data_IF_778825356748
#
_entry.id   IF_778825356748
#
_cell.length_a   1.000
_cell.length_b   1.000
_cell.length_c   1.000
_cell.angle_alpha   90.00
_cell.angle_beta   90.00
_cell.angle_gamma   90.00
#
_symmetry.space_group_name_H-M   'P 1'
#
loop_
_entity.id
_entity.type
_entity.pdbx_description
1 polymer ?
#
# COMPACT_ATOMS: atom_id res chain seq x y z
N UNK A 1 60.44 -14.01 45.23
CA UNK A 1 59.12 -13.58 45.83
C UNK A 1 57.81 -12.79 45.14
N UNK A 2 57.63 -13.20 44.23
CA UNK A 2 55.87 -13.14 44.38
C UNK A 2 55.43 -11.46 43.83
N UNK A 3 54.56 -11.09 42.94
CA UNK A 3 53.53 -11.98 42.07
C UNK A 3 52.63 -11.30 41.41
N UNK A 4 52.74 -11.88 39.98
CA UNK A 4 51.99 -11.53 38.87
C UNK A 4 50.57 -10.73 39.17
N UNK A 5 49.97 -9.69 38.12
CA UNK A 5 48.55 -10.27 37.44
C UNK A 5 48.74 -8.99 36.14
N UNK A 6 47.83 -9.69 35.43
CA UNK A 6 47.48 -9.08 33.83
C UNK A 6 46.79 -8.64 33.72
N UNK A 7 46.36 -7.19 32.92
CA UNK A 7 45.40 -6.74 32.52
C UNK A 7 45.63 -6.54 31.45
N UNK A 8 44.59 -7.48 30.48
CA UNK A 8 44.72 -7.47 29.24
C UNK A 8 43.28 -6.72 28.22
N UNK A 9 43.67 -5.70 27.21
CA UNK A 9 42.54 -4.83 26.76
C UNK A 9 42.08 -5.57 25.42
N UNK A 10 41.16 -5.30 24.92
CA UNK A 10 40.54 -5.84 23.74
C UNK A 10 41.04 -5.39 22.42
N UNK A 11 41.61 -6.25 21.43
CA UNK A 11 42.24 -5.45 20.13
C UNK A 11 40.44 -5.63 19.26
N UNK A 12 40.27 -4.49 18.48
CA UNK A 12 40.00 -4.53 17.41
C UNK A 12 40.21 -5.44 16.11
N UNK A 13 39.44 -5.73 15.24
CA UNK A 13 39.79 -6.61 14.20
C UNK A 13 38.91 -5.79 12.89
N UNK A 14 39.66 -5.25 11.89
CA UNK A 14 39.61 -4.77 10.78
C UNK A 14 39.46 -5.41 9.50
N UNK A 15 38.51 -5.19 9.27
CA UNK A 15 38.85 -6.30 7.75
C UNK A 15 39.12 -5.56 6.90
N UNK A 16 40.00 -6.46 6.01
CA UNK A 16 40.62 -6.17 4.81
C UNK A 16 40.06 -6.44 3.33
N UNK A 17 39.63 -5.41 2.37
CA UNK A 17 39.01 -5.86 1.16
C UNK A 17 40.21 -5.95 0.39
N UNK A 18 39.79 -7.17 -0.31
CA UNK A 18 40.99 -7.60 -1.58
C UNK A 18 40.27 -7.01 -3.03
N UNK A 19 41.02 -6.26 -3.86
CA UNK A 19 40.60 -5.87 -4.95
C UNK A 19 42.10 -6.38 -6.09
N UNK A 20 41.53 -7.29 -6.84
CA UNK A 20 42.45 -7.69 -7.95
C UNK A 20 41.99 -7.31 -9.57
N UNK A 21 43.27 -6.98 -10.25
CA UNK A 21 42.99 -6.27 -11.45
C UNK A 21 42.33 -6.37 -12.97
N UNK A 22 41.90 -5.74 -13.52
CA UNK A 22 41.63 -6.07 -14.65
C UNK A 22 42.85 -6.13 -15.78
N UNK A 23 42.96 -6.84 -16.73
CA UNK A 23 43.92 -7.34 -18.09
C UNK A 23 43.56 -6.82 -19.38
N UNK A 24 44.26 -5.95 -19.91
CA UNK A 24 43.84 -5.41 -21.64
C UNK A 24 44.23 -6.62 -21.92
N UNK A 25 43.54 -6.79 -23.42
CA UNK A 25 43.95 -7.12 -24.55
C UNK A 25 43.21 -6.74 -26.31
N UNK A 26 43.90 -5.36 -26.93
CA UNK A 26 43.18 -5.57 -27.89
C UNK A 26 43.56 -6.35 -28.80
N UNK A 27 42.85 -6.29 -29.89
CA UNK A 27 43.45 -7.17 -30.90
C UNK A 27 42.79 -6.44 -32.68
N UNK A 28 43.95 -6.88 -33.41
CA UNK A 28 43.90 -5.49 -34.86
C UNK A 28 42.96 -6.38 -35.82
N UNK A 29 41.74 -5.79 -36.91
CA UNK A 29 41.41 -5.88 -37.60
C UNK A 29 42.26 -6.40 -38.95
N UNK A 30 41.92 -7.59 -39.56
CA UNK A 30 42.66 -8.10 -40.54
C UNK A 30 41.22 -8.30 -41.52
N UNK A 31 41.16 -8.25 -42.84
CA UNK A 31 40.29 -8.39 -44.04
C UNK A 31 40.62 -9.46 -44.78
N UNK A 32 39.48 -10.24 -45.27
CA UNK A 32 39.20 -10.74 -46.51
C UNK A 32 39.15 -12.29 -46.74
N UNK A 33 37.81 -12.79 -47.63
CA UNK A 33 37.51 -13.90 -48.07
C UNK A 33 36.66 -14.45 -47.64
N UNK A 34 35.52 -14.22 -49.19
CA UNK A 34 34.58 -14.91 -49.13
C UNK A 34 34.65 -16.58 -49.16
N UNK A 35 33.45 -17.72 -48.41
CA UNK A 35 33.04 -18.94 -49.64
C UNK A 35 32.20 -18.74 -48.75
N UNK A 36 30.74 -18.82 -48.63
CA UNK A 36 29.38 -19.94 -48.21
C UNK A 36 29.88 -21.55 -48.74
N UNK A 37 29.68 -21.92 -48.25
CA UNK A 37 28.31 -22.99 -48.50
C UNK A 37 27.07 -23.17 -47.83
N UNK A 38 25.95 -23.43 -48.14
CA UNK A 38 25.15 -23.71 -47.59
C UNK A 38 25.00 -24.82 -46.19
N UNK A 39 24.72 -24.58 -45.24
CA UNK A 39 23.94 -25.49 -44.32
C UNK A 39 22.13 -24.84 -44.17
N UNK A 40 21.46 -26.31 -44.20
CA UNK A 40 20.09 -25.68 -43.73
C UNK A 40 19.88 -25.77 -43.07
N UNK A 41 19.93 -24.84 -42.16
CA UNK A 41 19.69 -24.76 -40.40
C UNK A 41 17.80 -25.08 -40.22
N UNK A 42 17.54 -26.12 -39.41
CA UNK A 42 16.00 -26.05 -38.93
C UNK A 42 16.17 -25.50 -37.57
N UNK A 43 15.85 -23.98 -37.04
CA UNK A 43 15.77 -23.64 -36.32
C UNK A 43 14.58 -22.97 -36.20
N UNK A 44 13.25 -23.24 -36.52
CA UNK A 44 11.95 -22.71 -36.36
C UNK A 44 11.46 -23.96 -35.08
N UNK A 45 11.45 -23.38 -33.99
CA UNK A 45 10.72 -22.63 -33.12
C UNK A 45 11.88 -21.72 -31.91
N UNK A 46 13.10 -22.34 -31.38
CA UNK A 46 13.48 -21.46 -30.02
C UNK A 46 14.10 -19.74 -30.65
N UNK A 47 14.61 -19.58 -32.12
CA UNK A 47 14.75 -18.48 -31.93
C UNK A 47 14.00 -17.31 -32.22
N UNK A 48 12.61 -17.73 -32.58
CA UNK A 48 11.43 -16.93 -32.38
C UNK A 48 11.17 -16.62 -31.42
N UNK A 49 11.52 -17.24 -30.29
CA UNK A 49 11.25 -16.86 -28.57
C UNK A 49 11.90 -16.45 -27.77
N UNK A 50 13.03 -16.30 -28.53
CA UNK A 50 14.02 -15.73 -27.88
C UNK A 50 14.09 -14.11 -28.46
N UNK A 51 13.74 -13.74 -29.75
CA UNK A 51 13.45 -12.68 -30.21
C UNK A 51 12.30 -11.98 -29.85
N UNK A 52 11.33 -12.67 -29.68
CA UNK A 52 10.01 -12.15 -28.86
C UNK A 52 10.35 -11.57 -27.18
N UNK A 53 10.70 -12.82 -26.54
CA UNK A 53 11.37 -11.99 -25.53
C UNK A 53 12.32 -10.98 -25.40
N UNK A 54 13.42 -10.69 -26.07
CA UNK A 54 14.15 -9.58 -25.92
C UNK A 54 13.16 -8.33 -26.62
N UNK A 55 12.37 -8.22 -27.34
CA UNK A 55 11.41 -7.58 -27.67
C UNK A 55 10.48 -7.14 -26.86
N UNK A 56 10.27 -7.80 -25.77
CA UNK A 56 9.43 -7.56 -24.89
C UNK A 56 9.96 -6.94 -23.63
N UNK A 57 11.30 -7.61 -23.64
CA UNK A 57 12.37 -6.61 -22.55
C UNK A 57 12.61 -4.90 -23.41
N UNK A 58 12.80 -4.82 -24.73
CA UNK A 58 12.95 -3.97 -25.22
C UNK A 58 12.14 -3.04 -24.75
N UNK A 59 10.50 -3.03 -24.88
CA UNK A 59 9.29 -2.71 -24.86
C UNK A 59 9.11 -2.01 -22.95
N UNK A 60 9.60 -3.17 -21.78
CA UNK A 60 10.02 -3.47 -20.64
C UNK A 60 10.79 -1.84 -20.18
N UNK A 61 11.67 -1.45 -21.12
CA UNK A 61 12.67 -0.59 -21.01
C UNK A 61 11.93 0.32 -21.07
N UNK A 62 11.78 0.72 -22.21
CA UNK A 62 10.69 1.70 -22.11
C UNK A 62 9.83 2.22 -21.52
N UNK A 63 9.12 1.58 -20.81
CA UNK A 63 7.89 1.66 -20.18
C UNK A 63 8.49 2.36 -18.33
N UNK A 64 9.64 1.90 -18.20
CA UNK A 64 9.98 1.82 -17.19
C UNK A 64 10.85 3.10 -17.38
N UNK A 65 11.06 3.89 -18.56
CA UNK A 65 12.07 4.88 -18.46
C UNK A 65 10.72 6.20 -18.62
N UNK A 66 9.99 5.76 -19.35
CA UNK A 66 8.02 6.75 -19.10
C UNK A 66 8.07 6.85 -17.92
N UNK A 67 7.78 5.75 -17.25
CA UNK A 67 7.61 5.49 -15.64
C UNK A 67 8.33 5.93 -14.83
N UNK A 68 9.75 6.41 -15.01
CA UNK A 68 10.85 7.35 -13.97
C UNK A 68 10.48 9.04 -14.52
N UNK A 69 10.31 8.95 -15.95
CA UNK A 69 10.02 10.37 -16.02
C UNK A 69 8.84 10.92 -15.87
N UNK A 70 7.45 9.94 -15.49
CA UNK A 70 6.49 10.74 -15.34
C UNK A 70 7.03 10.64 -13.00
N UNK A 71 7.80 10.24 -12.56
CA UNK A 71 7.90 9.82 -11.26
C UNK A 71 8.63 11.38 -11.40
N UNK A 72 9.48 11.66 -12.39
CA UNK A 72 10.70 13.08 -11.98
C UNK A 72 10.03 14.07 -11.82
N UNK A 73 9.20 13.70 -13.01
CA UNK A 73 8.03 15.18 -13.20
C UNK A 73 6.79 15.67 -11.81
N UNK A 74 6.29 14.33 -11.13
CA UNK A 74 5.73 14.43 -10.16
C UNK A 74 6.44 15.41 -8.85
N UNK A 75 7.84 14.47 -9.12
CA UNK A 75 8.33 14.78 -7.63
C UNK A 75 8.92 16.10 -7.69
N UNK A 76 9.07 16.76 -9.13
CA UNK A 76 9.29 18.38 -9.66
C UNK A 76 8.38 19.03 -9.13
N UNK A 77 6.91 18.87 -9.67
CA UNK A 77 5.98 19.48 -9.29
C UNK A 77 6.07 19.77 -7.64
N UNK A 78 6.06 18.11 -6.81
CA UNK A 78 6.12 18.39 -4.92
C UNK A 78 7.25 19.81 -4.72
N UNK A 79 8.27 19.53 -5.25
CA UNK A 79 9.06 20.22 -5.08
C UNK A 79 8.88 22.01 -5.39
N UNK A 80 8.48 22.13 -6.47
CA UNK A 80 7.92 23.41 -6.89
C UNK A 80 6.89 23.77 -6.18
N UNK A 81 5.69 22.99 -5.54
CA UNK A 81 4.75 23.64 -4.32
C UNK A 81 4.99 24.11 -3.44
N UNK A 82 6.31 23.05 -2.81
CA UNK A 82 7.01 23.12 -1.59
C UNK A 82 8.01 24.38 -1.29
N UNK A 83 8.79 24.53 -2.34
CA UNK A 83 9.04 25.94 -2.94
C UNK A 83 8.62 26.98 -2.94
N UNK A 84 7.13 27.21 -3.29
CA UNK A 84 6.09 28.44 -3.07
C UNK A 84 5.42 28.28 -2.39
N UNK A 85 5.38 27.16 -1.17
CA UNK A 85 4.66 27.39 -0.13
C UNK A 85 5.93 27.93 1.22
N UNK A 86 7.28 27.43 0.82
CA UNK A 86 8.34 27.88 1.68
C UNK A 86 8.56 29.28 1.32
N UNK A 87 8.61 30.21 0.11
CA UNK A 87 8.50 31.01 -0.93
C UNK A 87 7.81 32.32 0.54
N UNK A 88 6.30 31.82 0.04
CA UNK A 88 5.34 32.43 0.96
C UNK A 88 5.19 32.33 2.25
N UNK A 89 5.95 31.47 3.48
CA UNK A 89 6.32 31.48 4.53
C UNK A 89 7.51 31.98 4.92
N UNK A 90 8.67 31.71 3.88
CA UNK A 90 9.62 33.10 3.93
C UNK A 90 9.57 34.71 4.04
N UNK A 91 8.79 35.05 3.40
CA UNK A 91 8.56 36.65 3.21
C UNK A 91 7.91 37.11 4.80
N UNK A 92 8.84 38.04 5.07
CA UNK A 92 8.57 38.37 6.92
C UNK A 92 7.25 39.53 6.54
N UNK A 93 6.46 39.07 7.65
CA UNK A 93 5.21 39.79 8.24
C UNK A 93 5.07 41.23 7.58
N UNK A 94 6.20 42.20 7.25
CA UNK A 94 6.12 43.27 7.35
C UNK A 94 5.90 43.93 6.27
N UNK A 95 4.95 43.09 5.05
CA UNK A 95 4.25 43.90 3.99
C UNK A 95 3.26 43.97 4.05
N UNK A 96 2.34 42.77 5.25
CA UNK A 96 0.75 42.17 4.90
C UNK A 96 0.35 43.54 6.08
N UNK A 97 0.82 44.47 6.55
CA UNK A 97 0.16 45.54 7.23
C UNK A 97 0.47 46.61 7.03
N UNK A 98 0.15 47.14 5.76
CA UNK A 98 0.02 48.11 4.61
C UNK A 98 -0.85 48.58 3.69
N UNK A 99 -1.56 47.55 3.29
CA UNK A 99 -2.33 47.85 1.95
C UNK A 99 -3.69 47.45 2.29
N UNK A 100 -4.35 48.69 3.29
CA UNK A 100 -5.59 48.90 3.54
C UNK A 100 -6.30 49.24 1.84
N UNK A 101 -7.55 48.56 1.42
CA UNK A 101 -8.75 49.17 0.67
C UNK A 101 -8.70 50.00 0.02
N UNK A 102 -7.85 49.88 -1.64
CA UNK A 102 -8.09 50.26 -2.53
C UNK A 102 -8.37 49.70 -3.96
N UNK A 103 -9.57 49.37 -4.77
CA UNK A 103 -10.10 49.59 -5.86
C UNK A 103 -9.75 48.31 -7.01
N UNK A 104 -10.58 48.26 -7.57
CA UNK A 104 -10.74 47.66 -9.50
C UNK A 104 -10.71 46.16 -9.62
N UNK A 105 -12.15 46.59 -10.36
CA UNK A 105 -12.81 45.20 -10.83
C UNK A 105 -11.82 44.99 -12.28
N UNK A 106 -12.18 43.80 -12.51
CA UNK A 106 -12.11 43.73 -14.34
C UNK A 106 -11.00 42.22 -14.84
N UNK A 107 -11.76 41.10 -14.99
CA UNK A 107 -11.70 40.30 -15.99
C UNK A 107 -10.22 39.95 -16.57
N UNK A 108 -10.51 38.09 -16.10
CA UNK A 108 -10.29 37.41 -17.70
C UNK A 108 -10.80 36.10 -17.14
N UNK A 109 -11.99 35.30 -17.17
CA UNK A 109 -12.45 34.11 -17.90
C UNK A 109 -11.50 33.25 -18.26
N UNK A 110 -11.63 31.98 -17.82
CA UNK A 110 -11.63 30.44 -18.32
C UNK A 110 -11.99 29.64 -17.55
N UNK A 111 -13.13 28.51 -17.96
CA UNK A 111 -12.94 27.09 -17.01
C UNK A 111 -12.93 26.28 -17.48
N UNK A 112 -12.91 24.63 -17.43
CA UNK A 112 -12.94 24.09 -15.88
C UNK A 112 -12.42 22.73 -16.13
N UNK A 113 -11.70 22.15 -15.49
CA UNK A 113 -11.87 20.78 -15.57
C UNK A 113 -11.24 19.94 -14.26
N UNK A 114 -12.38 19.23 -13.39
CA UNK A 114 -12.50 17.98 -13.00
C UNK A 114 -11.33 17.56 -11.96
N UNK A 115 -11.84 17.50 -10.42
CA UNK A 115 -11.33 16.38 -9.43
C UNK A 115 -11.25 14.86 -9.86
N UNK A 116 -10.58 14.51 -9.57
CA UNK A 116 -10.65 13.97 -8.17
C UNK A 116 -9.71 13.27 -7.27
N UNK A 117 -9.82 14.31 -5.51
CA UNK A 117 -9.97 13.35 -4.13
C UNK A 117 -8.20 12.99 -4.11
N UNK A 118 -7.86 13.43 -3.51
CA UNK A 118 -6.62 13.08 -2.05
C UNK A 118 -7.24 12.76 -0.86
N UNK A 119 -7.16 11.47 -0.55
CA UNK A 119 -6.87 10.90 1.51
C UNK A 119 -5.96 11.31 1.61
N UNK A 120 -5.45 11.57 2.86
CA UNK A 120 -4.85 11.98 3.85
C UNK A 120 -4.11 10.71 4.15
N UNK A 121 -2.75 10.83 4.17
CA UNK A 121 -2.25 9.87 4.68
C UNK A 121 -1.59 10.24 6.29
N UNK A 122 -1.54 9.57 7.04
CA UNK A 122 -1.63 9.78 8.40
C UNK A 122 0.29 9.98 8.80
N UNK A 123 0.47 10.97 9.80
CA UNK A 123 2.07 11.01 10.09
C UNK A 123 2.04 10.36 11.73
N UNK A 124 2.45 9.69 12.15
CA UNK A 124 2.89 9.23 13.51
C UNK A 124 3.76 10.21 14.46
N UNK A 125 2.88 10.35 15.43
CA UNK A 125 3.93 11.30 16.57
C UNK A 125 4.19 10.15 17.78
N UNK A 126 5.69 10.36 17.74
CA UNK A 126 6.18 9.79 18.81
C UNK A 126 5.45 10.18 20.50
N UNK A 127 4.82 9.87 21.19
CA UNK A 127 5.11 9.57 22.96
C UNK A 127 5.26 8.60 23.72
N UNK A 128 6.36 8.39 24.55
CA UNK A 128 7.14 7.97 25.41
C UNK A 128 5.99 7.41 26.79
N UNK A 129 6.62 5.75 26.97
CA UNK A 129 5.42 5.35 28.24
C UNK A 129 6.22 5.50 29.42
N UNK A 130 5.03 5.25 30.22
CA UNK A 130 5.13 5.12 31.86
C UNK A 130 3.77 4.89 32.19
N UNK A 131 4.52 3.51 32.99
CA UNK A 131 3.92 2.25 33.46
C UNK A 131 3.21 2.63 34.48
N UNK A 132 1.82 2.06 34.55
CA UNK A 132 1.14 1.40 36.06
C UNK A 132 0.34 0.19 35.97
N UNK A 133 0.47 -0.76 36.62
CA UNK A 133 -0.34 -2.14 35.99
C UNK A 133 -1.12 -2.30 37.79
N UNK A 134 -2.08 -2.20 37.76
CA UNK A 134 -2.79 -3.46 38.73
C UNK A 134 -3.90 -3.62 38.62
N UNK A 135 -4.11 -4.66 38.70
CA UNK A 135 -5.72 -5.36 38.73
C UNK A 135 -6.12 -5.37 39.94
N UNK A 136 -7.43 -5.55 40.48
CA UNK A 136 -7.93 -6.55 41.32
C UNK A 136 -9.64 -6.10 41.57
N UNK A 137 -10.28 -7.21 40.98
CA UNK A 137 -11.46 -8.32 41.54
C UNK A 137 -12.27 -7.24 42.15
N UNK A 138 -13.64 -6.93 40.94
CA UNK A 138 -14.89 -7.78 41.27
C UNK A 138 -15.58 -7.86 43.00
N UNK A 139 -16.60 -7.49 43.39
CA UNK A 139 -17.87 -8.51 43.81
C UNK A 139 -18.88 -7.99 43.25
N UNK A 140 -20.14 -8.69 43.03
CA UNK A 140 -21.51 -8.48 42.59
C UNK A 140 -22.40 -8.57 43.93
N UNK A 141 -23.35 -7.60 44.08
CA UNK A 141 -24.89 -8.18 44.25
C UNK A 141 -26.14 -7.12 43.97
N UNK A 142 -26.80 -7.94 43.38
CA UNK A 142 -28.34 -7.88 42.71
C UNK A 142 -29.23 -7.37 43.79
N UNK A 143 -29.83 -6.35 42.96
CA UNK A 143 -31.47 -6.71 42.96
C UNK A 143 -32.73 -5.14 42.59
N UNK A 144 -33.39 -6.35 41.70
CA UNK A 144 -34.72 -5.70 41.21
C UNK A 144 -35.15 -4.47 41.01
N UNK A 145 -35.86 -4.49 39.58
CA UNK A 145 -36.52 -4.57 38.72
C UNK A 145 -37.16 -3.14 39.02
N UNK A 146 -37.69 -2.05 37.86
CA UNK A 146 -38.84 -2.95 37.26
C UNK A 146 -38.72 -2.01 35.75
N UNK A 147 -39.38 -2.78 34.48
CA UNK A 147 -39.46 -2.56 33.39
C UNK A 147 -40.48 -0.90 33.15
N UNK A 148 -40.14 -0.40 31.84
CA UNK A 148 -40.94 -0.18 30.76
C UNK A 148 -40.75 0.90 29.96
N UNK A 149 -40.98 0.32 28.67
CA UNK A 149 -40.58 1.40 27.44
C UNK A 149 -41.74 2.41 26.99
N UNK A 150 -41.47 3.55 26.40
CA UNK A 150 -42.23 4.12 25.18
C UNK A 150 -41.22 5.99 25.09
N UNK A 151 -40.62 5.44 23.90
CA UNK A 151 -41.38 5.81 22.52
C UNK A 151 -42.34 6.65 22.52
N UNK A 152 -42.01 7.90 21.74
CA UNK A 152 -42.86 8.69 20.84
C UNK A 152 -42.77 10.09 20.74
N UNK A 153 -42.28 11.21 20.30
CA UNK A 153 -42.58 12.39 20.07
C UNK A 153 -42.85 13.70 20.77
N UNK A 154 -42.06 14.93 20.94
CA UNK A 154 -41.66 15.92 20.25
C UNK A 154 -43.22 15.82 18.78
N UNK A 155 -43.99 16.64 19.07
CA UNK A 155 -44.80 17.56 18.84
C UNK A 155 -45.96 18.16 19.72
N UNK A 156 -45.75 19.38 19.92
CA UNK A 156 -46.65 20.06 20.53
C UNK A 156 -45.48 20.77 22.08
N UNK A 157 -45.40 22.04 21.54
CA UNK A 157 -44.23 23.07 22.74
C UNK A 157 -44.36 24.70 21.49
N UNK A 158 -44.73 24.56 20.85
CA UNK A 158 -45.52 26.18 20.26
C UNK A 158 -47.20 26.73 20.83
N UNK A 159 -47.59 26.17 22.22
CA UNK A 159 -49.44 26.64 22.00
C UNK A 159 -49.07 27.44 23.66
N UNK A 160 -48.67 27.14 24.12
CA UNK A 160 -48.44 27.61 26.00
C UNK A 160 -47.77 28.90 25.71
N UNK A 161 -47.62 29.56 25.31
CA UNK A 161 -46.90 31.07 25.34
C UNK A 161 -48.25 32.19 24.83
N UNK A 162 -49.10 32.05 24.00
CA UNK A 162 -50.01 32.91 24.02
C UNK A 162 -50.70 32.90 24.96
N UNK A 163 -51.34 31.99 25.36
CA UNK A 163 -52.73 31.79 26.74
C UNK A 163 -51.82 32.75 28.18
N UNK A 164 -50.59 32.84 28.24
CA UNK A 164 -50.19 33.05 29.18
C UNK A 164 -50.60 35.22 29.01
N UNK A 165 -50.38 35.56 28.03
CA UNK A 165 -50.66 37.08 27.67
C UNK A 165 -52.22 37.14 28.05
N UNK A 166 -52.95 36.26 27.06
CA UNK A 166 -54.03 36.41 27.58
C UNK A 166 -54.85 36.53 28.98
N UNK A 167 -54.41 35.75 30.01
CA UNK A 167 -54.40 35.79 31.41
C UNK A 167 -54.26 37.11 32.17
N UNK A 168 -53.23 37.61 31.47
CA UNK A 168 -53.11 39.30 32.15
C UNK A 168 -53.63 40.65 31.44
N UNK A 169 -53.94 40.09 30.49
CA UNK A 169 -55.21 40.82 29.68
C UNK A 169 -56.37 40.93 29.79
N UNK A 170 -56.86 39.10 30.52
CA UNK A 170 -58.20 39.50 31.27
C UNK A 170 -58.45 39.88 32.52
N UNK A 171 -57.21 39.44 32.98
CA UNK A 171 -57.07 39.90 35.02
C UNK A 171 -57.06 41.97 34.47
N UNK A 172 -56.26 42.25 34.04
CA UNK A 172 -56.25 43.69 33.82
C UNK A 172 -57.72 44.36 33.55
N UNK A 173 -58.76 43.67 32.33
CA UNK A 173 -59.69 44.27 32.14
C UNK A 173 -60.57 44.08 33.41
N UNK A 174 -60.68 43.15 33.98
CA UNK A 174 -61.68 42.79 35.20
C UNK A 174 -61.63 44.03 36.01
N UNK A 175 -60.16 44.20 36.17
CA UNK A 175 -59.75 45.20 37.54
C UNK A 175 -60.00 46.75 37.19
N UNK A 176 -60.67 46.70 35.89
CA UNK A 176 -60.68 48.30 35.29
C UNK A 176 -62.23 48.12 35.11
N UNK A 177 -63.37 47.04 35.47
CA UNK A 177 -64.46 46.89 35.11
C UNK A 177 -64.57 46.83 36.86
N UNK A 178 -64.27 46.65 37.88
CA UNK A 178 -64.61 46.13 39.19
C UNK A 178 -64.27 47.81 39.81
N UNK A 179 -63.31 48.52 38.87
CA UNK A 179 -63.29 50.22 39.85
C UNK A 179 -64.06 50.98 39.17
N UNK A 180 -64.59 50.43 37.87
CA UNK A 180 -65.64 51.73 37.35
C UNK A 180 -66.80 51.28 37.93
N UNK A 181 -67.48 49.67 38.35
CA UNK A 181 -68.38 49.86 39.07
C UNK A 181 -68.65 50.38 40.51
N UNK A 182 -67.35 50.37 40.91
CA UNK A 182 -67.19 51.45 42.42
C UNK A 182 -67.57 52.83 42.09
N UNK A 183 -67.51 53.59 41.06
CA UNK A 183 -67.59 55.19 40.91
C UNK A 183 -68.74 55.22 40.36
N UNK A 184 -69.70 54.79 40.08
CA UNK A 184 -71.13 55.31 39.63
C UNK A 184 -71.86 55.20 40.68
N UNK A 185 -71.78 55.05 41.86
CA UNK A 185 -72.92 54.84 43.09
C UNK A 185 -72.77 56.23 44.01
N UNK A 186 -72.28 57.17 43.59
CA UNK A 186 -72.29 58.68 44.55
C UNK A 186 -72.58 59.83 43.65
N UNK A 187 -73.60 59.53 43.00
CA UNK A 187 -73.88 61.21 42.54
C UNK A 187 -75.58 61.16 42.93
N UNK A 188 -76.14 61.47 43.79
CA UNK A 188 -77.42 62.05 44.01
C UNK A 188 -78.49 62.17 45.55
N UNK A 189 -77.49 62.89 45.66
CA UNK A 189 -78.47 63.54 47.00
C UNK A 189 -78.25 64.98 46.38
N UNK A 190 -79.54 65.64 45.26
CA UNK A 190 -80.22 67.65 45.66
C UNK A 190 -80.64 67.15 46.94
N UNK A 191 -79.91 68.80 47.92
CA UNK A 191 -80.51 68.94 48.85
C UNK A 191 -80.96 70.64 48.50
N UNK A 192 -82.04 70.89 48.02
CA UNK A 192 -82.41 72.45 48.09
C UNK A 192 -82.51 73.17 49.17
N UNK A 193 -82.06 73.87 49.33
CA UNK A 193 -82.35 74.99 50.82
C UNK A 193 -82.10 76.80 50.57
N UNK A 194 -83.54 76.96 49.95
CA UNK A 194 -83.64 78.40 49.74
C UNK A 194 -83.94 79.36 50.81
N UNK A 195 -83.92 80.59 50.45
CA UNK A 195 -84.61 81.34 51.62
C UNK A 195 -83.26 82.33 52.06
N UNK A 196 -83.31 83.41 51.76
CA UNK A 196 -84.00 84.62 52.01
C UNK A 196 -83.57 85.85 52.78
N UNK A 197 -83.49 86.91 52.29
CA UNK A 197 -83.67 88.17 53.68
C UNK A 197 -82.19 88.74 54.20
N UNK A 198 -81.51 89.18 53.80
CA UNK A 198 -81.35 90.72 54.31
C UNK A 198 -80.93 90.82 55.69
N UNK A 199 -79.97 91.53 56.28
CA UNK A 199 -79.24 92.15 57.27
C UNK A 199 -77.78 92.08 57.65
N UNK A 200 -77.51 93.04 57.20
CA UNK A 200 -76.14 93.58 58.88
C UNK A 200 -74.78 94.09 57.95
N UNK A 201 -74.08 94.78 57.79
CA UNK A 201 -73.07 95.21 57.03
C UNK A 201 -71.80 95.11 58.49
N UNK A 202 -71.74 93.69 58.83
CA UNK A 202 -70.76 93.00 59.98
C UNK A 202 -70.25 91.44 59.41
N UNK A 203 -71.19 90.58 58.87
CA UNK A 203 -70.99 89.31 58.50
C UNK A 203 -70.22 88.96 57.06
N UNK A 204 -69.72 90.11 56.04
CA UNK A 204 -69.06 90.29 55.02
C UNK A 204 -67.82 89.97 54.78
N UNK A 205 -67.03 90.85 56.11
CA UNK A 205 -65.75 90.78 56.28
C UNK A 205 -64.79 89.90 56.78
N UNK A 206 -65.72 88.95 57.54
CA UNK A 206 -65.53 87.57 58.27
C UNK A 206 -65.45 86.51 56.75
N UNK A 207 -66.43 86.87 56.07
CA UNK A 207 -66.43 85.62 55.03
C UNK A 207 -65.46 86.10 53.96
N UNK A 208 -65.24 87.77 53.55
CA UNK A 208 -64.01 88.03 52.66
C UNK A 208 -62.63 87.29 53.14
N UNK A 209 -62.55 87.23 54.31
CA UNK A 209 -61.27 86.95 54.81
C UNK A 209 -60.98 85.18 54.75
N UNK A 210 -62.25 84.55 55.00
CA UNK A 210 -62.06 82.91 54.78
C UNK A 210 -61.97 82.63 53.43
N UNK A 211 -63.06 83.49 52.71
CA UNK A 211 -62.13 83.15 50.97
C UNK A 211 -61.24 82.96 50.22
N UNK A 212 -60.64 84.81 50.82
CA UNK A 212 -58.91 84.87 50.50
C UNK A 212 -58.37 83.78 51.07
N UNK A 213 -58.24 82.94 52.37
CA UNK A 213 -57.93 81.52 53.11
C UNK A 213 -58.00 80.69 52.06
N UNK A 214 -59.33 80.67 51.48
CA UNK A 214 -59.68 79.20 50.93
C UNK A 214 -58.83 79.42 49.47
N UNK A 215 -58.85 80.72 48.70
CA UNK A 215 -58.04 81.16 47.83
C UNK A 215 -56.43 80.99 47.34
N UNK A 216 -56.20 81.06 48.86
CA UNK A 216 -54.85 80.86 49.29
C UNK A 216 -53.90 79.19 49.19
N UNK A 217 -55.30 79.11 49.73
CA UNK A 217 -54.82 77.29 50.13
C UNK A 217 -54.44 76.72 48.96
N UNK A 218 -55.88 77.14 48.08
CA UNK A 218 -56.44 76.41 46.43
C UNK A 218 -55.19 76.62 45.67
N UNK A 219 -54.66 78.21 45.63
CA UNK A 219 -53.63 78.42 45.37
C UNK A 219 -52.54 77.39 45.47
N UNK A 220 -52.17 77.25 46.93
CA UNK A 220 -50.74 76.52 47.66
C UNK A 220 -51.08 75.08 47.01
N UNK A 221 -52.13 74.53 46.57
CA UNK A 221 -52.38 73.21 46.06
C UNK A 221 -51.90 73.25 44.67
N UNK A 222 -52.17 74.26 43.89
CA UNK A 222 -52.46 73.74 42.76
C UNK A 222 -50.96 74.46 42.56
N UNK A 223 -50.13 75.06 42.98
CA UNK A 223 -48.54 75.18 43.05
C UNK A 223 -47.41 74.03 43.20
N UNK A 224 -48.13 73.60 44.09
CA UNK A 224 -47.76 71.90 45.04
C UNK A 224 -48.39 71.11 43.82
N UNK A 225 -49.30 70.56 43.23
CA UNK A 225 -49.75 69.77 42.29
C UNK A 225 -48.87 70.12 40.74
N UNK A 226 -48.81 71.46 40.60
CA UNK A 226 -47.96 71.88 39.47
C UNK A 226 -46.41 71.32 39.87
N UNK A 227 -45.87 71.70 41.01
CA UNK A 227 -44.26 71.21 41.18
C UNK A 227 -44.11 69.73 41.35
N UNK A 228 -45.27 68.82 41.45
CA UNK A 228 -45.35 67.61 41.74
C UNK A 228 -45.39 66.92 40.10
N UNK A 229 -46.52 67.73 39.57
CA UNK A 229 -46.48 66.89 37.75
C UNK A 229 -45.25 67.40 37.41
N UNK A 230 -44.94 68.46 37.38
CA UNK A 230 -43.14 68.70 36.77
C UNK A 230 -42.16 67.80 37.26
N UNK A 231 -42.12 67.08 38.31
CA UNK A 231 -41.09 65.99 39.30
C UNK A 231 -41.65 65.06 38.22
N UNK A 232 -43.20 64.55 37.90
CA UNK A 232 -43.47 63.14 37.35
C UNK A 232 -43.09 63.04 35.93
N UNK A 233 -43.15 64.80 35.28
CA UNK A 233 -42.75 64.61 33.71
C UNK A 233 -41.57 64.38 33.54
N UNK A 234 -40.36 64.86 34.22
CA UNK A 234 -39.27 64.92 34.59
C UNK A 234 -38.92 63.38 34.57
N UNK A 235 -39.53 62.56 35.19
CA UNK A 235 -39.31 61.02 35.71
C UNK A 235 -39.87 60.53 34.09
N UNK A 236 -40.84 60.60 34.02
CA UNK A 236 -41.33 59.79 32.81
C UNK A 236 -40.25 60.33 31.31
N UNK A 237 -39.41 61.49 31.47
CA UNK A 237 -38.69 61.43 30.30
C UNK A 237 -37.70 60.78 30.37
N UNK A 238 -36.97 60.64 32.00
CA UNK A 238 -35.81 59.73 31.91
C UNK A 238 -36.25 58.24 31.73
N UNK A 239 -37.57 57.50 32.24
CA UNK A 239 -38.07 56.34 31.82
C UNK A 239 -38.12 56.08 30.13
N UNK A 240 -38.68 57.27 30.08
CA UNK A 240 -38.56 57.00 27.84
C UNK A 240 -36.98 57.01 28.14
N UNK A 241 -36.50 57.39 27.96
CA UNK A 241 -34.66 57.89 27.32
C UNK A 241 -34.44 56.18 28.09
N UNK A 242 -34.32 55.53 28.99
CA UNK A 242 -34.14 54.17 29.24
C UNK A 242 -34.51 53.13 28.71
N UNK A 243 -36.19 53.49 28.49
CA UNK A 243 -36.89 52.74 27.31
C UNK A 243 -36.07 52.32 26.18
N UNK A 244 -35.86 53.43 25.69
CA UNK A 244 -35.13 53.80 24.33
C UNK A 244 -33.84 53.28 24.05
N UNK A 245 -32.90 53.19 25.07
CA UNK A 245 -31.69 52.40 25.09
C UNK A 245 -31.82 51.11 25.63
N UNK A 246 -32.98 50.63 26.19
CA UNK A 246 -32.81 49.02 26.06
C UNK A 246 -33.70 48.52 25.13
N UNK A 247 -33.85 48.97 23.97
CA UNK A 247 -34.66 49.05 23.06
C UNK A 247 -33.59 48.90 22.09
N UNK A 248 -32.50 49.84 21.69
CA UNK A 248 -31.47 49.88 20.73
C UNK A 248 -30.53 48.73 21.77
N UNK A 249 -30.30 48.68 22.68
CA UNK A 249 -29.53 47.37 23.22
C UNK A 249 -30.57 46.06 22.94
N UNK A 250 -31.20 45.89 23.21
CA UNK A 250 -32.23 44.93 22.39
C UNK A 250 -31.62 44.62 21.02
N UNK A 251 -31.91 45.53 20.76
CA UNK A 251 -31.68 45.25 18.81
C UNK A 251 -30.08 44.86 18.51
N UNK A 252 -29.33 45.54 19.02
CA UNK A 252 -27.38 44.64 19.03
C UNK A 252 -27.44 43.69 19.68
N UNK A 253 -27.81 43.46 20.82
CA UNK A 253 -27.64 42.02 20.79
C UNK A 253 -28.66 40.72 20.01
N UNK A 254 -29.92 41.32 19.61
CA UNK A 254 -30.69 40.34 18.59
C UNK A 254 -29.90 39.98 17.26
N UNK A 255 -28.93 41.02 16.95
CA UNK A 255 -28.26 41.01 15.60
C UNK A 255 -26.97 40.13 15.93
N UNK A 256 -26.25 40.77 17.25
CA UNK A 256 -25.17 39.53 17.45
C UNK A 256 -25.45 38.19 18.01
N UNK A 257 -26.68 37.82 18.43
CA UNK A 257 -27.22 36.48 18.82
C UNK A 257 -27.71 36.06 17.22
N UNK A 258 -28.01 36.53 15.99
CA UNK A 258 -28.36 36.49 14.91
C UNK A 258 -27.10 35.82 14.23
N UNK A 259 -25.85 37.24 14.04
CA UNK A 259 -24.81 36.75 13.17
C UNK A 259 -23.72 35.21 14.41
N UNK A 260 -23.64 34.91 15.79
CA UNK A 260 -23.29 34.23 16.25
C UNK A 260 -24.13 32.67 16.23
N UNK A 261 -25.39 32.85 15.74
CA UNK A 261 -26.25 31.28 15.15
C UNK A 261 -25.65 31.42 14.31
N UNK A 262 -25.81 32.29 12.88
CA UNK A 262 -24.92 31.38 11.19
C UNK A 262 -23.83 30.93 11.29
N UNK A 263 -23.02 31.53 12.69
CA UNK A 263 -21.47 31.20 12.49
C UNK A 263 -21.51 29.49 13.47
N UNK A 264 -22.47 29.31 14.19
CA UNK A 264 -22.56 28.03 14.56
C UNK A 264 -22.72 26.70 13.76
N UNK A 265 -24.06 27.14 13.06
CA UNK A 265 -24.57 26.26 12.02
C UNK A 265 -23.10 26.46 10.31
N UNK A 266 -22.70 27.54 10.49
CA UNK A 266 -21.21 27.17 9.41
C UNK A 266 -20.47 25.73 9.89
N UNK A 267 -20.00 26.25 11.41
CA UNK A 267 -19.15 25.29 12.09
C UNK A 267 -19.82 24.39 12.19
N UNK A 268 -20.74 23.73 12.43
CA UNK A 268 -21.32 22.66 12.27
C UNK A 268 -21.63 21.76 10.91
N UNK A 269 -22.13 22.11 10.33
CA UNK A 269 -21.72 21.98 8.91
C UNK A 269 -20.19 21.48 7.98
N UNK A 270 -19.52 22.62 8.32
CA UNK A 270 -17.88 22.16 8.29
C UNK A 270 -17.30 20.91 9.47
N UNK A 271 -18.19 20.71 10.56
CA UNK A 271 -17.90 19.40 11.23
C UNK A 271 -18.02 18.33 11.08
N UNK A 272 -19.22 17.99 10.23
CA UNK A 272 -20.36 16.90 9.79
C UNK A 272 -19.60 16.27 8.15
N UNK A 273 -18.84 17.89 7.12
CA UNK A 273 -18.58 17.14 6.23
C UNK A 273 -17.48 16.51 6.54
N UNK A 274 -16.34 17.24 7.69
CA UNK A 274 -15.05 16.43 7.94
C UNK A 274 -15.60 15.47 8.37
N UNK A 275 -16.62 14.78 9.35
CA UNK A 275 -17.05 13.27 9.61
C UNK A 275 -17.14 12.74 8.61
N UNK A 276 -18.02 13.10 7.77
CA UNK A 276 -18.19 12.27 6.33
C UNK A 276 -17.13 11.76 5.79
N UNK A 277 -15.99 12.71 5.39
CA UNK A 277 -14.85 12.45 5.19
C UNK A 277 -13.84 11.44 5.78
N UNK A 278 -13.94 11.35 7.42
CA UNK A 278 -13.44 10.45 8.04
C UNK A 278 -14.03 8.87 8.02
N UNK A 279 -15.30 8.95 7.69
CA UNK A 279 -15.89 7.97 7.48
C UNK A 279 -15.29 7.21 6.50
N UNK A 280 -15.40 8.21 5.52
CA UNK A 280 -15.34 7.48 3.69
C UNK A 280 -13.76 7.10 4.14
N UNK A 281 -12.62 7.90 4.47
CA UNK A 281 -11.85 7.45 4.39
C UNK A 281 -11.36 5.98 5.40
N UNK A 282 -11.89 6.29 6.51
CA UNK A 282 -11.93 4.21 7.45
C UNK A 282 -12.37 3.36 6.37
N UNK A 283 -13.61 3.79 5.62
CA UNK A 283 -14.29 2.42 4.70
C UNK A 283 -13.27 1.99 3.73
N UNK A 284 -12.26 3.14 2.85
CA UNK A 284 -11.20 2.79 2.12
C UNK A 284 -10.06 2.47 2.61
N UNK A 285 -9.51 2.86 3.75
CA UNK A 285 -8.58 1.96 4.91
C UNK A 285 -9.07 0.52 5.08
N UNK A 286 -10.30 0.49 5.18
CA UNK A 286 -10.57 -0.80 5.70
C UNK A 286 -10.94 -2.02 4.49
N UNK A 287 -11.52 -1.36 3.15
CA UNK A 287 -11.23 -2.01 1.74
C UNK A 287 -9.80 -2.49 1.48
N UNK A 288 -8.94 -1.71 1.47
CA UNK A 288 -7.12 -2.05 1.59
C UNK A 288 -6.97 -2.82 2.43
N UNK A 289 -7.34 -3.20 3.62
CA UNK A 289 -6.79 -3.76 4.52
C UNK A 289 -7.19 -5.44 3.73
N UNK A 290 -8.65 -5.17 3.37
CA UNK A 290 -8.81 -7.12 2.86
C UNK A 290 -8.43 -6.89 1.77
N UNK A 291 -8.03 -6.10 0.79
CA UNK A 291 -7.49 -5.94 -0.80
C UNK A 291 -5.93 -6.68 -0.30
N UNK A 292 -5.52 -6.43 0.67
CA UNK A 292 -4.28 -6.57 0.98
C UNK A 292 -4.15 -8.01 1.57
N UNK A 293 -4.77 -8.65 2.33
CA UNK A 293 -5.24 -9.76 3.27
C UNK A 293 -5.53 -11.26 1.79
N UNK A 294 -6.23 -10.26 0.99
CA UNK A 294 -6.12 -11.30 -0.29
C UNK A 294 -5.08 -11.70 -1.19
N UNK A 295 -4.21 -10.57 -1.14
CA UNK A 295 -3.11 -9.97 -2.57
C UNK A 295 -2.37 -11.66 -1.19
N UNK A 296 -1.94 -11.11 -0.16
CA UNK A 296 -0.95 -11.87 0.86
C UNK A 296 -1.07 -13.98 0.78
N UNK A 297 -2.58 -14.26 0.75
CA UNK A 297 -3.82 -15.44 0.70
C UNK A 297 -2.87 -15.76 -0.67
N UNK A 298 -3.49 -15.17 -2.09
CA UNK A 298 -3.02 -15.66 -3.38
C UNK A 298 -1.69 -15.71 -3.90
N UNK A 299 -0.56 -15.01 -2.93
CA UNK A 299 0.45 -14.94 -2.78
C UNK A 299 0.90 -16.54 -2.51
N UNK A 300 0.56 -16.58 -0.99
CA UNK A 300 1.00 -18.04 -0.43
C UNK A 300 0.49 -19.19 -1.65
N UNK A 301 -0.76 -19.19 -1.99
CA UNK A 301 -1.10 -19.97 -2.85
C UNK A 301 0.02 -20.24 -3.45
N UNK A 302 0.31 -19.23 -5.08
CA UNK A 302 0.99 -19.25 -6.07
C UNK A 302 2.40 -19.60 -5.39
N UNK A 303 3.17 -19.05 -4.20
CA UNK A 303 4.33 -19.88 -3.75
C UNK A 303 4.00 -21.32 -3.29
N UNK A 304 2.89 -21.95 -3.41
CA UNK A 304 2.92 -23.36 -2.52
C UNK A 304 3.12 -24.25 -3.97
N UNK A 305 2.17 -23.37 -4.86
CA UNK A 305 2.48 -24.21 -6.40
C UNK A 305 3.41 -24.23 -7.11
N UNK A 306 4.08 -22.75 -7.07
CA UNK A 306 5.58 -22.90 -7.45
C UNK A 306 6.41 -24.00 -7.09
N UNK A 307 7.12 -23.80 -6.00
CA UNK A 307 7.23 -24.68 -4.99
C UNK A 307 6.83 -26.08 -5.66
N UNK A 308 5.74 -26.52 -5.75
CA UNK A 308 5.31 -28.08 -6.57
C UNK A 308 6.06 -28.14 -7.54
N UNK A 309 6.03 -26.94 -8.27
CA UNK A 309 6.08 -26.98 -9.61
C UNK A 309 7.98 -27.04 -10.03
N UNK A 310 8.52 -26.47 -9.11
CA UNK A 310 9.77 -26.69 -9.21
C UNK A 310 10.32 -27.85 -8.73
N UNK A 311 10.01 -28.32 -7.86
CA UNK A 311 10.16 -30.09 -6.81
C UNK A 311 10.17 -31.00 -8.15
N UNK A 312 9.35 -30.92 -9.26
CA UNK A 312 8.86 -31.74 -10.22
C UNK A 312 9.65 -31.12 -11.36
N UNK A 313 9.63 -30.16 -11.78
CA UNK A 313 10.95 -29.61 -12.29
C UNK A 313 12.25 -30.35 -12.31
N UNK A 314 12.98 -30.21 -10.89
CA UNK A 314 13.96 -30.67 -10.52
C UNK A 314 14.10 -32.36 -11.25
N UNK A 315 13.20 -32.66 -10.93
CA UNK A 315 13.19 -34.25 -10.72
C UNK A 315 13.31 -34.62 -12.11
N UNK A 316 12.48 -33.81 -12.99
CA UNK A 316 12.45 -34.21 -14.51
C UNK A 316 13.80 -33.91 -15.09
N UNK A 317 14.72 -32.97 -14.62
CA UNK A 317 16.33 -32.19 -15.13
C UNK A 317 17.28 -33.31 -13.94
N UNK A 318 16.88 -34.46 -13.17
CA UNK A 318 17.68 -34.94 -12.34
C UNK A 318 17.54 -36.89 -13.54
N UNK A 319 16.32 -37.08 -14.17
CA UNK A 319 15.71 -37.62 -14.94
C UNK A 319 16.42 -37.76 -16.40
N UNK A 320 16.48 -36.30 -16.61
CA UNK A 320 17.25 -36.12 -18.09
C UNK A 320 18.71 -36.12 -17.58
N UNK A 321 19.45 -36.10 -16.69
CA UNK A 321 20.59 -35.99 -16.52
C UNK A 321 20.91 -37.23 -16.63
N UNK A 322 20.24 -38.11 -15.97
CA UNK A 322 20.59 -39.11 -15.81
C UNK A 322 20.12 -40.63 -17.16
N UNK A 323 19.86 -40.27 -17.80
CA UNK A 323 19.23 -40.80 -19.21
C UNK A 323 20.83 -40.39 -19.83
N UNK A 324 20.87 -39.44 -19.95
CA UNK A 324 22.16 -38.81 -20.57
C UNK A 324 23.38 -39.58 -20.56
N UNK A 325 23.42 -39.82 -18.85
CA UNK A 325 24.89 -40.23 -18.51
C UNK A 325 24.82 -41.85 -18.74
N UNK A 326 23.81 -42.44 -19.01
CA UNK A 326 23.42 -44.17 -19.69
C UNK A 326 23.36 -44.08 -20.63
N UNK A 327 23.18 -42.85 -22.04
CA UNK A 327 22.92 -43.03 -23.18
C UNK A 327 24.94 -42.89 -23.35
N UNK A 328 25.59 -41.71 -22.42
CA UNK A 328 26.78 -41.92 -22.72
C UNK A 328 27.46 -43.03 -22.47
N UNK A 329 27.40 -43.90 -21.64
CA UNK A 329 28.24 -44.93 -20.86
C UNK A 329 27.60 -46.03 -22.57
N UNK A 330 26.42 -46.47 -22.75
CA UNK A 330 26.01 -47.03 -23.91
C UNK A 330 26.79 -47.04 -25.20
N UNK A 331 27.18 -45.48 -25.40
CA UNK A 331 27.72 -45.03 -26.55
C UNK A 331 29.37 -45.89 -26.49
N UNK A 332 29.96 -45.76 -25.28
CA UNK A 332 31.20 -45.67 -25.03
C UNK A 332 31.35 -47.18 -24.75
N UNK A 333 30.69 -48.30 -24.23
CA UNK A 333 30.43 -49.45 -24.60
C UNK A 333 30.20 -50.56 -25.55
N UNK A 334 29.59 -49.56 -26.41
CA UNK A 334 29.61 -50.32 -28.19
C UNK A 334 30.70 -49.69 -28.56
N UNK A 335 31.25 -48.63 -28.51
CA UNK A 335 32.61 -48.23 -28.87
C UNK A 335 33.61 -49.12 -28.86
N UNK A 336 34.00 -49.48 -27.56
CA UNK A 336 34.70 -50.87 -27.13
C UNK A 336 34.38 -52.27 -27.35
N UNK A 337 33.32 -52.19 -27.35
CA UNK A 337 33.34 -53.92 -27.68
C UNK A 337 33.25 -54.05 -29.51
N UNK A 338 33.30 -52.65 -30.30
CA UNK A 338 33.21 -52.80 -31.60
C UNK A 338 34.90 -53.06 -31.57
N UNK A 339 35.72 -51.64 -30.91
CA UNK A 339 37.21 -52.07 -30.98
C UNK A 339 37.45 -54.04 -30.47
N UNK A 340 37.06 -54.02 -29.41
CA UNK A 340 37.59 -55.64 -28.89
C UNK A 340 37.01 -56.32 -30.41
N UNK A 341 36.05 -56.35 -30.37
CA UNK A 341 35.83 -57.31 -31.88
C UNK A 341 36.57 -57.07 -33.05
N UNK A 342 37.17 -56.07 -33.20
CA UNK A 342 38.18 -55.88 -34.19
C UNK A 342 39.52 -56.11 -33.86
N UNK A 343 39.68 -56.50 -32.47
CA UNK A 343 41.28 -56.98 -32.36
C UNK A 343 40.94 -58.40 -32.21
N UNK A 344 39.74 -58.78 -31.83
CA UNK A 344 39.43 -60.22 -31.83
C UNK A 344 40.04 -60.62 -33.15
N UNK A 345 39.33 -60.26 -34.45
CA UNK A 345 38.68 -60.50 -35.87
C UNK A 345 40.67 -60.24 -36.51
N UNK A 346 41.35 -59.21 -35.90
CA UNK A 346 42.63 -59.40 -36.88
C UNK A 346 43.21 -60.52 -35.78
N UNK A 347 43.29 -61.15 -34.74
CA UNK A 347 44.05 -62.06 -33.92
C UNK A 347 43.89 -63.63 -34.79
N UNK A 348 42.69 -63.65 -34.91
CA UNK A 348 42.16 -64.59 -35.73
C UNK A 348 42.70 -64.80 -37.00
N UNK A 349 42.82 -63.52 -38.20
CA UNK A 349 43.45 -63.56 -39.08
C UNK A 349 44.84 -63.78 -39.39
N UNK A 350 45.45 -63.03 -38.38
CA UNK A 350 47.07 -63.36 -38.34
C UNK A 350 47.11 -64.55 -37.75
N UNK A 351 46.39 -65.65 -36.56
CA UNK A 351 46.51 -67.18 -36.75
C UNK A 351 45.89 -68.05 -37.80
N UNK A 352 45.09 -67.30 -38.36
CA UNK A 352 44.55 -68.50 -39.92
C UNK A 352 45.55 -68.27 -41.16
N UNK A 353 46.32 -67.34 -40.96
CA UNK A 353 47.81 -66.98 -41.53
C UNK A 353 48.37 -67.81 -41.73
N UNK A 354 49.09 -68.02 -39.79
CA UNK A 354 50.07 -68.64 -39.42
C UNK A 354 49.98 -70.43 -39.52
N UNK A 355 48.56 -70.64 -39.45
CA UNK A 355 47.93 -71.99 -39.91
C UNK A 355 48.31 -72.15 -40.87
N UNK A 356 47.85 -71.16 -41.90
CA UNK A 356 47.68 -72.00 -43.30
C UNK A 356 48.82 -71.95 -43.27
N UNK A 357 50.33 -71.28 -43.47
CA UNK A 357 51.43 -71.31 -43.56
C UNK A 357 52.00 -72.79 -43.27
N UNK A 358 51.81 -72.96 -41.50
CA UNK A 358 52.64 -74.32 -41.47
C UNK A 358 51.89 -75.72 -42.11
N UNK A 359 50.62 -75.17 -42.35
CA UNK A 359 49.92 -76.35 -43.32
C UNK A 359 51.10 -76.72 -44.79
N UNK A 360 50.65 -75.78 -45.28
CA UNK A 360 51.66 -75.28 -46.78
C UNK A 360 53.06 -75.96 -46.36
N UNK A 361 53.51 -75.60 -45.02
CA UNK A 361 54.92 -76.39 -45.04
C UNK A 361 55.07 -77.61 -44.61
N UNK A 362 54.42 -78.03 -44.08
CA UNK A 362 53.63 -80.17 -43.95
C UNK A 362 53.52 -80.41 -45.30
N UNK A 363 53.25 -80.23 -46.00
CA UNK A 363 52.32 -80.74 -47.27
C UNK A 363 53.73 -80.69 -47.94
N UNK A 364 54.68 -79.47 -47.76
CA UNK A 364 55.48 -79.76 -48.81
C UNK A 364 57.05 -80.76 -47.77
N UNK A 365 56.93 -81.08 -46.43
CA UNK A 365 57.23 -81.98 -45.40
C UNK A 365 57.24 -83.46 -46.62
N UNK A 366 55.62 -83.76 -46.50
CA UNK A 366 55.61 -84.27 -46.85
C UNK A 366 55.40 -85.27 -48.28
N UNK A 367 55.56 -84.17 -49.34
CA UNK A 367 56.09 -84.64 -50.24
C UNK A 367 57.20 -84.75 -50.98
N UNK A 368 58.52 -84.39 -49.73
CA UNK A 368 59.91 -84.61 -49.87
C UNK A 368 59.77 -86.13 -49.56
N UNK A 369 58.92 -86.36 -48.18
CA UNK A 369 59.17 -87.79 -47.92
C UNK A 369 58.72 -88.80 -48.72
N UNK A 370 57.83 -88.78 -49.50
CA UNK A 370 57.08 -89.34 -50.47
C UNK A 370 58.49 -89.42 -51.51
N UNK A 371 58.99 -88.31 -52.00
CA UNK A 371 60.14 -88.65 -52.87
C UNK A 371 61.51 -89.22 -52.64
N UNK A 372 61.73 -89.36 -51.17
CA UNK A 372 63.26 -90.16 -50.22
C UNK A 372 62.33 -91.55 -50.27
N UNK A 373 61.47 -91.76 -49.89
CA UNK A 373 60.90 -92.96 -50.38
C UNK A 373 60.94 -93.95 -51.50
N UNK A 374 60.38 -93.13 -53.00
CA UNK A 374 60.41 -93.77 -53.78
C UNK A 374 62.04 -93.76 -54.70
N UNK A 375 63.05 -92.89 -53.71
CA UNK A 375 64.23 -93.33 -54.25
C UNK A 375 65.07 -94.49 -52.90
N UNK A 376 64.53 -94.37 -52.01
CA UNK A 376 65.23 -95.30 -50.93
C UNK A 376 65.27 -96.77 -51.61
N UNK A 377 63.36 -96.85 -51.90
CA UNK A 377 62.62 -98.19 -52.56
C UNK A 377 63.64 -98.67 -54.03
N UNK A 378 63.55 -97.55 -54.38
CA UNK A 378 64.60 -97.82 -56.06
C UNK A 378 66.06 -98.24 -55.42
N UNK A 379 67.14 -97.81 -54.52
CA UNK A 379 68.28 -97.93 -54.19
C UNK A 379 67.68 -99.29 -53.24
N UNK A 380 67.47 -99.60 -52.79
CA UNK A 380 66.75 -101.33 -52.32
C UNK A 380 67.12 -102.11 -53.39
N UNK A 381 66.09 -102.15 -54.32
CA UNK A 381 66.10 -102.49 -55.80
C UNK A 381 67.63 -102.81 -56.03
N UNK A 382 68.00 -101.73 -56.66
CA UNK A 382 69.35 -101.97 -56.81
C UNK A 382 70.72 -102.60 -55.86
N UNK A 383 70.16 -102.35 -54.74
CA UNK A 383 70.97 -103.13 -53.62
C UNK A 383 71.12 -104.75 -53.96
N UNK A 384 69.71 -105.24 -54.13
CA UNK A 384 69.17 -106.71 -53.88
C UNK A 384 69.56 -107.27 -55.36
N UNK A 385 69.31 -106.58 -56.39
CA UNK A 385 70.00 -106.81 -57.66
C UNK A 385 71.61 -106.79 -57.42
N UNK A 386 72.61 -106.14 -57.13
CA UNK A 386 73.69 -106.18 -56.90
C UNK A 386 74.48 -106.89 -56.12
N UNK A 387 73.26 -107.18 -55.08
CA UNK A 387 73.48 -108.25 -54.18
C UNK A 387 73.39 -110.18 -54.72
N UNK A 388 72.27 -109.67 -55.39
CA UNK A 388 72.43 -111.77 -56.41
C UNK A 388 73.19 -111.88 -57.49
N UNK A 389 73.55 -109.99 -58.07
CA UNK A 389 75.02 -110.62 -59.09
C UNK A 389 76.42 -111.30 -58.30
N UNK A 390 76.51 -110.74 -56.98
CA UNK A 390 77.63 -110.97 -56.49
C UNK A 390 77.32 -112.59 -55.80
N UNK A 391 76.30 -112.81 -55.36
CA UNK A 391 75.99 -114.35 -55.41
C UNK A 391 76.38 -115.16 -56.64
N UNK A 392 75.89 -114.93 -57.87
CA UNK A 392 75.85 -115.53 -59.24
C UNK A 392 77.58 -114.93 -59.60
N UNK A 393 78.56 -114.09 -59.27
CA UNK A 393 79.50 -114.46 -59.23
C UNK A 393 80.69 -115.29 -58.36
N UNK A 394 80.51 -114.99 -57.19
CA UNK A 394 80.58 -115.84 -56.27
C UNK A 394 80.57 -117.28 -56.72
N UNK A 395 79.60 -117.64 -56.98
CA UNK A 395 79.47 -119.80 -58.05
C UNK A 395 80.33 -119.60 -58.47
N UNK A 396 80.17 -118.39 -59.81
CA UNK A 396 81.01 -119.19 -60.66
C UNK A 396 82.42 -118.85 -60.56
N UNK A 397 83.02 -117.99 -59.91
CA UNK A 397 84.41 -118.34 -59.43
C UNK A 397 84.56 -119.46 -58.28
N UNK A 398 84.08 -120.15 -57.57
CA UNK A 398 83.94 -121.28 -57.01
C UNK A 398 83.78 -122.63 -58.31
N UNK A 399 83.23 -122.19 -59.00
CA UNK A 399 82.90 -123.34 -60.39
C UNK A 399 84.26 -123.67 -60.82
N UNK A 400 85.08 -122.51 -61.40
CA UNK A 400 86.21 -122.09 -61.56
C UNK A 400 87.65 -122.36 -60.78
N UNK A 401 87.09 -122.93 -59.33
CA UNK A 401 88.21 -123.36 -58.30
C UNK A 401 88.27 -124.60 -58.34
N UNK A 402 86.48 -125.53 -58.59
CA UNK A 402 87.35 -126.46 -58.75
C UNK A 402 88.03 -127.07 -59.84
N UNK A 403 88.58 -126.70 -60.63
CA UNK A 403 89.34 -126.93 -61.62
C UNK A 403 90.99 -127.32 -61.26
N UNK A 404 91.18 -126.80 -59.72
CA UNK A 404 92.29 -126.84 -59.68
C UNK A 404 92.59 -127.97 -58.07
N UNK A 405 93.12 -129.06 -59.09
CA UNK A 405 93.19 -130.16 -57.94
C UNK A 405 94.12 -131.06 -58.91
#
# INVERSE_FOLDING_TARGET
>A
MAERSFVKKPQFVVSQTKKHPSSSTKNERSKRGQTTPQTKSASGPTERFTGDLLSKEEQYKLLNAELEAKTADLVRQAEQLMREQNEVLSKPLSTLLLTDFDDEEESRIMKPQQSPVHEPRVKVVTQKTVKSASQNRCTRKQEKENNITSNVSQADELGAAEDSADFFLAKTIRSMEEKMNNTVTHENVEDDHDVGDNVGSGISDAQIRVLKAKLRIMQEELDQLSCEYYKKDDENAKLSAKIKELEEDRARLQKTTNIQQTHIEKYRALAEESAKKCDGLQLQVSGLYKEIENLNRSQKQAAAVHSTVEVRLNRALEEAERLKTQLNKTKQTNKDKISEEHQSKENLLAENKMLKKQKAELIVGFKKQLKLIDILKRQKMHFEAAKLLSFTEDEFMKALDWGKS
#
